data_IF_368387359481
#
_entry.id   IF_368387359481
#
_cell.length_a   1.000
_cell.length_b   1.000
_cell.length_c   1.000
_cell.angle_alpha   90.00
_cell.angle_beta   90.00
_cell.angle_gamma   90.00
#
_symmetry.space_group_name_H-M   'P 1'
#
loop_
_entity.id
_entity.type
_entity.pdbx_description
1 polymer ?
#
# COMPACT_ATOMS: atom_id res chain seq x y z
N UNK A 1 -12.79 16.92 32.11
CA UNK A 1 -12.97 16.93 30.63
C UNK A 1 -12.07 16.00 30.46
N UNK A 2 -12.27 14.51 30.07
CA UNK A 2 -10.96 14.02 29.78
C UNK A 2 -11.37 13.98 28.12
N UNK A 3 -10.43 14.59 27.50
CA UNK A 3 -10.39 14.67 25.87
C UNK A 3 -9.72 13.03 25.13
N UNK A 4 -10.78 12.43 24.21
CA UNK A 4 -10.96 11.22 23.65
C UNK A 4 -9.37 11.17 23.06
N UNK A 5 -8.70 10.48 23.61
CA UNK A 5 -7.14 10.04 23.27
C UNK A 5 -7.67 8.62 22.21
N UNK A 6 -7.49 9.04 21.15
CA UNK A 6 -7.77 8.33 19.74
C UNK A 6 -6.26 7.82 19.83
N UNK A 7 -6.17 6.47 20.31
CA UNK A 7 -5.08 5.35 19.80
C UNK A 7 -5.00 5.42 18.35
N UNK A 8 -3.68 6.37 17.95
CA UNK A 8 -3.21 6.53 17.06
C UNK A 8 -1.88 5.58 16.59
N UNK A 9 -2.02 4.50 16.17
CA UNK A 9 -0.62 3.32 15.78
C UNK A 9 -0.47 3.94 14.25
N UNK A 10 0.96 4.04 14.13
CA UNK A 10 1.15 4.15 12.70
C UNK A 10 2.47 3.40 12.65
N UNK A 11 2.10 2.41 11.14
CA UNK A 11 3.00 1.40 10.47
C UNK A 11 3.34 1.77 9.74
N UNK A 12 4.53 1.74 9.27
CA UNK A 12 5.02 1.69 8.06
C UNK A 12 5.35 0.69 7.47
N UNK A 13 4.87 -0.08 6.07
CA UNK A 13 4.42 -0.75 5.11
C UNK A 13 5.06 -0.56 3.57
N UNK A 14 6.16 -1.62 3.56
CA UNK A 14 5.92 -1.71 1.83
C UNK A 14 5.63 -2.83 1.09
N UNK A 15 4.99 -2.05 -0.05
CA UNK A 15 3.96 -3.41 -0.56
C UNK A 15 5.02 -3.20 -2.53
N UNK A 16 4.97 -4.60 -2.91
CA UNK A 16 5.36 -5.05 -4.02
C UNK A 16 4.03 -5.20 -4.69
N UNK A 17 4.33 -4.56 -6.11
CA UNK A 17 2.88 -5.00 -6.50
C UNK A 17 3.83 -5.40 -8.36
N UNK A 18 2.70 -6.71 -9.05
CA UNK A 18 3.20 -6.89 -10.36
C UNK A 18 2.03 -7.22 -10.85
N UNK A 19 2.31 -6.00 -12.34
CA UNK A 19 1.33 -6.54 -13.10
C UNK A 19 0.75 -7.52 -13.84
N UNK A 20 -0.03 -8.31 -13.83
CA UNK A 20 -0.21 -9.78 -14.43
C UNK A 20 -0.43 -9.56 -16.09
N UNK A 21 -0.21 -8.52 -16.52
CA UNK A 21 -0.62 -8.34 -18.23
C UNK A 21 0.81 -7.88 -18.56
N UNK A 22 0.98 -6.58 -18.23
CA UNK A 22 2.98 -6.40 -18.95
C UNK A 22 3.92 -6.68 -18.19
N UNK A 23 3.54 -7.36 -16.63
CA UNK A 23 4.82 -7.98 -16.06
C UNK A 23 5.36 -6.66 -15.36
N UNK A 24 5.05 -5.61 -15.23
CA UNK A 24 5.61 -4.46 -14.59
C UNK A 24 5.34 -4.58 -13.27
N UNK A 25 6.70 -4.93 -12.20
CA UNK A 25 6.85 -4.69 -11.23
C UNK A 25 7.51 -3.75 -10.10
N UNK A 26 6.74 -2.97 -9.22
CA UNK A 26 7.50 -1.68 -8.39
C UNK A 26 7.27 -1.99 -7.22
N UNK A 27 7.92 -0.98 -5.88
CA UNK A 27 7.62 -1.49 -5.15
C UNK A 27 7.67 0.21 -4.15
N UNK A 28 6.39 0.39 -3.15
CA UNK A 28 6.18 1.56 -2.74
C UNK A 28 5.87 1.31 -0.86
N UNK A 29 6.32 2.27 -0.10
CA UNK A 29 6.36 2.30 1.20
C UNK A 29 4.67 3.46 0.99
N UNK A 30 4.37 2.62 2.46
CA UNK A 30 2.91 3.10 2.74
C UNK A 30 2.99 3.40 4.26
N UNK A 31 2.93 4.34 4.82
CA UNK A 31 2.42 4.65 6.12
C UNK A 31 0.72 4.76 6.15
N UNK A 32 0.96 3.25 7.12
CA UNK A 32 -0.56 3.39 7.49
C UNK A 32 -1.00 3.97 8.96
N UNK A 33 -2.14 4.57 9.25
CA UNK A 33 -2.31 5.28 10.77
C UNK A 33 -3.67 4.19 11.04
N UNK A 34 -3.57 3.48 11.95
CA UNK A 34 -4.91 2.57 12.53
C UNK A 34 -4.88 3.93 13.68
N UNK A 35 -6.53 3.77 13.30
CA UNK A 35 -7.41 4.41 14.26
C UNK A 35 -8.58 4.22 15.42
N UNK A 36 -8.37 3.85 15.76
CA UNK A 36 -9.78 2.94 17.17
C UNK A 36 -10.82 4.15 17.33
N UNK A 37 -11.77 4.36 17.13
CA UNK A 37 -13.10 4.63 17.87
C UNK A 37 -12.96 4.40 19.33
N UNK A 38 -14.24 5.38 19.70
CA UNK A 38 -14.30 4.74 21.63
C UNK A 38 -15.47 3.52 21.50
N UNK A 39 -15.81 3.19 20.30
CA UNK A 39 -16.39 2.29 20.04
C UNK A 39 -15.96 0.84 19.94
N UNK A 40 -14.40 1.10 19.27
CA UNK A 40 -13.77 -0.43 19.42
C UNK A 40 -13.71 -0.44 17.70
N UNK A 41 -14.03 0.86 17.03
CA UNK A 41 -14.36 0.23 15.55
C UNK A 41 -12.74 0.81 15.26
N UNK A 42 -12.46 0.02 14.53
CA UNK A 42 -10.83 -0.07 13.75
C UNK A 42 -10.58 0.41 12.34
N UNK A 43 -9.97 1.61 12.00
CA UNK A 43 -9.98 2.05 10.47
C UNK A 43 -8.30 2.31 10.31
N UNK A 44 -8.04 2.16 8.94
CA UNK A 44 -6.52 2.01 8.51
C UNK A 44 -6.88 3.57 7.58
N UNK A 45 -5.85 4.12 7.42
CA UNK A 45 -5.79 5.31 6.79
C UNK A 45 -4.24 4.90 6.05
N UNK A 46 -4.10 5.30 4.24
CA UNK A 46 -3.03 4.71 3.89
C UNK A 46 -2.44 6.11 3.51
N UNK A 47 -1.15 6.66 3.86
CA UNK A 47 -0.31 7.54 3.05
C UNK A 47 1.06 6.85 2.39
N UNK A 48 0.86 7.53 0.97
CA UNK A 48 1.87 7.40 0.33
C UNK A 48 2.85 8.88 0.54
N UNK A 49 4.11 8.42 0.16
CA UNK A 49 4.62 10.20 0.21
C UNK A 49 4.50 10.88 1.52
N UNK A 50 3.56 10.83 2.49
CA UNK A 50 3.04 11.56 2.87
C UNK A 50 0.97 12.52 2.47
N UNK A 51 1.18 11.66 0.89
CA UNK A 51 -0.23 11.89 0.76
C UNK A 51 -1.35 11.00 1.04
N UNK A 52 -2.54 11.48 1.29
CA UNK A 52 -3.82 10.13 1.75
C UNK A 52 -4.03 9.44 0.11
N UNK A 53 -4.38 8.13 0.45
CA UNK A 53 -4.41 7.20 -0.91
C UNK A 53 -5.61 6.34 -0.16
N UNK A 54 -5.99 5.48 -1.92
CA UNK A 54 -6.94 4.60 -1.29
C UNK A 54 -6.20 3.54 -0.54
N UNK A 55 -6.83 2.06 0.06
CA UNK A 55 -6.19 1.50 0.64
C UNK A 55 -4.88 0.28 -0.23
N UNK A 56 -3.89 0.00 -0.42
CA UNK A 56 -3.37 -0.46 -1.40
C UNK A 56 -3.71 -1.94 -2.35
N UNK A 57 -4.17 -2.64 -0.88
CA UNK A 57 -5.12 -3.77 -1.33
C UNK A 57 -6.48 -3.83 -2.36
N UNK A 58 -6.44 -2.39 -2.18
CA UNK A 58 -7.97 -2.29 -3.78
C UNK A 58 -7.19 -1.84 -4.88
N UNK A 59 -6.17 -1.80 -5.27
CA UNK A 59 -5.56 -1.55 -5.80
C UNK A 59 -5.75 -2.30 -7.09
N UNK A 60 -5.87 -2.16 -8.41
CA UNK A 60 -6.64 -2.66 -9.39
C UNK A 60 -5.70 -2.49 -10.89
N UNK A 61 -5.19 -1.36 -11.17
CA UNK A 61 -4.41 -0.85 -12.01
C UNK A 61 -3.33 -0.57 -11.99
N UNK A 62 -2.75 -1.41 -12.95
CA UNK A 62 -0.88 -0.94 -13.33
C UNK A 62 -0.71 0.62 -14.17
N UNK A 63 0.29 1.15 -13.26
CA UNK A 63 0.83 2.58 -14.10
C UNK A 63 1.89 2.93 -15.09
N UNK A 64 2.00 1.53 -15.23
CA UNK A 64 2.53 1.37 -16.70
C UNK A 64 1.72 0.95 -18.14
N UNK A 65 0.93 -0.04 -17.95
CA UNK A 65 -0.29 -0.05 -19.11
C UNK A 65 -1.69 0.03 -18.52
N UNK A 66 -2.43 0.45 -18.18
CA UNK A 66 -3.46 1.41 -17.58
C UNK A 66 -4.25 -0.19 -17.27
N UNK A 67 -3.76 -1.57 -16.84
CA UNK A 67 -4.50 -2.60 -17.08
C UNK A 67 -4.62 -3.32 -15.94
N UNK A 68 -4.88 -4.21 -15.71
CA UNK A 68 -5.09 -5.08 -14.55
C UNK A 68 -5.02 -6.61 -14.58
N UNK A 69 -4.95 -7.49 -14.23
CA UNK A 69 -5.19 -7.35 -12.60
C UNK A 69 -3.58 -7.57 -12.02
N UNK A 70 -3.64 -6.60 -11.00
CA UNK A 70 -2.06 -6.67 -10.43
C UNK A 70 -2.37 -7.77 -9.28
N UNK A 71 -1.35 -8.42 -9.11
CA UNK A 71 -0.64 -9.58 -7.76
C UNK A 71 0.04 -8.18 -6.68
N UNK A 72 -0.25 -8.63 -5.37
CA UNK A 72 0.01 -7.40 -4.15
C UNK A 72 0.92 -8.82 -3.44
N UNK A 73 2.57 -8.65 -3.48
CA UNK A 73 3.42 -9.49 -2.71
C UNK A 73 3.93 -8.54 -1.37
N UNK A 74 4.25 -9.88 -0.80
CA UNK A 74 5.52 -9.28 0.41
C UNK A 74 6.71 -8.24 -0.25
N UNK A 75 7.05 -7.10 0.96
CA UNK A 75 8.28 -5.93 0.39
C UNK A 75 9.43 -7.16 0.04
N UNK A 76 10.36 -6.43 -0.87
CA UNK A 76 11.81 -7.28 -1.76
C UNK A 76 11.39 -8.09 -2.65
N UNK A 77 10.03 -8.53 -3.18
CA UNK A 77 10.01 -9.46 -4.14
C UNK A 77 10.34 -8.75 -5.58
N UNK A 78 9.84 -7.63 -5.88
CA UNK A 78 10.30 -6.75 -6.97
C UNK A 78 11.99 -6.71 -7.48
N UNK A 79 12.97 -6.84 -6.72
CA UNK A 79 13.98 -6.54 -7.10
C UNK A 79 14.99 -7.51 -7.70
N UNK A 80 14.23 -8.24 -8.59
CA UNK A 80 14.61 -9.44 -9.31
C UNK A 80 14.63 -9.32 -10.96
N UNK A 81 13.74 -8.20 -11.09
CA UNK A 81 12.71 -8.14 -13.04
C UNK A 81 13.78 -7.15 -13.79
N UNK A 82 14.64 -6.41 -13.11
CA UNK A 82 15.19 -5.45 -14.38
C UNK A 82 16.41 -5.84 -15.29
N UNK A 83 16.96 -7.05 -14.83
CA UNK A 83 17.96 -8.06 -15.90
C UNK A 83 17.72 -8.39 -17.34
N UNK A 84 16.45 -8.45 -17.50
CA UNK A 84 15.87 -9.07 -18.82
C UNK A 84 15.27 -7.93 -20.25
N UNK A 85 16.08 -6.51 -20.06
CA UNK A 85 15.78 -5.64 -21.47
C UNK A 85 17.33 -5.00 -21.49
N UNK A 86 18.25 -6.04 -22.16
CA UNK A 86 19.51 -5.99 -22.61
C UNK A 86 19.66 -6.31 -23.85
#
# INVERSE_FOLDING_TARGET
MMMTERDTETVHEAYSFVCLHCGHGWEEEYEIRHTADLSGRRRAEYFSHGRRVPSPLTRDICPDCTRGPLRILRPGRVKGIQSYLA
#
